data_IF_999252548412
#
_entry.id   IF_999252548412
#
_cell.length_a   1.000
_cell.length_b   1.000
_cell.length_c   1.000
_cell.angle_alpha   90.00
_cell.angle_beta   90.00
_cell.angle_gamma   90.00
#
_symmetry.space_group_name_H-M   'P 1'
#
loop_
_entity.id
_entity.type
_entity.pdbx_description
1 polymer ?
#
# COMPACT_ATOMS: atom_id res chain seq x y z
N UNK A 1 63.89 2.75 14.71
CA UNK A 1 62.47 2.36 15.61
C UNK A 1 61.23 2.17 15.22
N UNK A 2 61.16 0.53 14.97
CA UNK A 2 59.80 0.22 14.30
C UNK A 2 58.52 0.10 15.19
N UNK A 3 57.07 1.04 14.51
CA UNK A 3 55.79 0.26 14.93
C UNK A 3 54.94 -0.23 14.45
N UNK A 4 55.35 -1.42 15.15
CA UNK A 4 54.31 -2.57 14.34
C UNK A 4 52.33 -1.84 15.17
N UNK A 5 51.97 -1.56 14.14
CA UNK A 5 50.30 -1.59 14.73
C UNK A 5 49.87 -3.07 14.27
N UNK A 6 49.59 -3.78 15.42
CA UNK A 6 48.77 -4.63 15.15
C UNK A 6 46.99 -4.41 14.81
N UNK A 7 46.96 -5.02 13.66
CA UNK A 7 45.68 -4.74 13.26
C UNK A 7 44.50 -5.82 14.02
N UNK A 8 43.37 -5.56 14.78
CA UNK A 8 43.00 -6.45 15.52
C UNK A 8 42.11 -6.96 14.37
N UNK A 9 41.72 -8.02 14.22
CA UNK A 9 41.10 -8.64 13.42
C UNK A 9 39.53 -9.32 14.05
N UNK A 10 38.86 -8.68 13.98
CA UNK A 10 37.20 -8.63 14.30
C UNK A 10 36.44 -9.82 13.54
N UNK A 11 36.43 -10.84 14.40
CA UNK A 11 35.79 -11.94 14.06
C UNK A 11 34.33 -11.49 14.17
N UNK A 12 33.49 -11.42 13.25
CA UNK A 12 32.29 -11.17 12.86
C UNK A 12 31.54 -12.28 13.72
N UNK A 13 30.90 -12.70 14.87
CA UNK A 13 29.95 -13.21 15.23
C UNK A 13 29.15 -13.53 14.55
N UNK A 14 28.90 -14.65 13.48
CA UNK A 14 27.48 -15.23 13.20
C UNK A 14 26.98 -15.71 13.88
N UNK A 15 26.26 -14.92 14.56
CA UNK A 15 24.99 -15.17 15.77
C UNK A 15 24.17 -16.04 14.98
N UNK A 16 24.12 -17.37 14.94
CA UNK A 16 22.68 -18.06 14.21
C UNK A 16 21.60 -18.19 15.69
N UNK A 17 21.15 -16.90 14.46
CA UNK A 17 19.80 -16.70 15.56
C UNK A 17 18.97 -18.29 15.09
N UNK A 18 19.36 -19.15 15.97
CA UNK A 18 18.73 -20.22 16.09
C UNK A 18 16.82 -20.07 16.92
N UNK A 19 16.52 -19.25 16.08
CA UNK A 19 15.14 -18.91 16.57
C UNK A 19 13.79 -19.57 15.67
N UNK A 20 14.39 -20.79 16.09
CA UNK A 20 12.46 -21.60 15.69
C UNK A 20 12.94 -23.29 15.88
N UNK A 21 12.82 -23.43 17.58
CA UNK A 21 12.48 -24.84 17.80
C UNK A 21 11.80 -26.07 16.48
N UNK A 22 12.60 -26.80 16.90
CA UNK A 22 12.57 -28.11 16.02
C UNK A 22 11.64 -28.95 15.26
N UNK A 23 10.87 -28.22 14.82
CA UNK A 23 8.95 -28.05 14.29
C UNK A 23 8.86 -28.22 13.20
N UNK A 24 9.76 -27.49 12.39
CA UNK A 24 9.24 -27.31 10.64
C UNK A 24 11.07 -27.74 9.60
N UNK A 25 10.60 -28.88 9.09
CA UNK A 25 12.27 -29.11 8.27
C UNK A 25 12.22 -28.22 7.44
N UNK A 26 11.44 -26.97 6.87
CA UNK A 26 11.61 -25.98 6.18
C UNK A 26 12.06 -24.68 6.60
N UNK A 27 12.40 -24.60 7.92
CA UNK A 27 12.23 -23.53 8.66
C UNK A 27 13.48 -22.48 8.17
N UNK A 28 14.26 -22.22 7.55
CA UNK A 28 14.80 -21.18 6.42
C UNK A 28 14.07 -20.90 5.39
N UNK A 29 12.93 -21.77 4.63
CA UNK A 29 12.53 -21.47 3.70
C UNK A 29 11.04 -20.42 4.21
N UNK A 30 10.95 -20.98 5.46
CA UNK A 30 9.76 -20.28 6.44
C UNK A 30 10.33 -18.40 7.03
N UNK A 31 11.41 -18.64 7.57
CA UNK A 31 11.86 -17.62 7.32
C UNK A 31 12.49 -16.44 6.74
N UNK A 32 13.13 -16.87 5.59
CA UNK A 32 12.86 -16.08 4.64
C UNK A 32 11.61 -15.33 3.72
N UNK A 33 11.05 -16.34 3.64
CA UNK A 33 9.28 -15.77 3.45
C UNK A 33 8.78 -14.92 4.14
N UNK A 34 8.64 -14.93 5.36
CA UNK A 34 8.30 -13.89 6.57
C UNK A 34 9.40 -12.84 6.24
N UNK A 35 10.35 -12.55 5.99
CA UNK A 35 11.07 -11.46 6.09
C UNK A 35 10.81 -10.56 4.97
N UNK A 36 10.33 -11.78 3.69
CA UNK A 36 10.34 -10.86 2.07
C UNK A 36 8.97 -9.97 2.49
N UNK A 37 8.00 -10.00 3.82
CA UNK A 37 7.21 -9.69 3.86
C UNK A 37 7.40 -8.38 4.75
N UNK A 38 8.17 -8.55 5.75
CA UNK A 38 8.74 -7.23 6.86
C UNK A 38 8.02 -5.59 6.03
N UNK A 39 9.18 -5.38 4.87
CA UNK A 39 8.90 -4.55 3.98
C UNK A 39 7.47 -3.57 4.37
N UNK A 40 6.66 -4.87 3.72
CA UNK A 40 5.29 -4.64 3.34
C UNK A 40 4.33 -4.54 4.42
N UNK A 41 4.65 -5.43 5.72
CA UNK A 41 4.06 -4.74 7.02
C UNK A 41 4.85 -3.69 7.51
N UNK A 42 5.86 -3.03 7.79
CA UNK A 42 5.98 -1.69 8.06
C UNK A 42 5.68 -0.88 6.95
N UNK A 43 4.87 -1.18 6.20
CA UNK A 43 4.59 0.09 4.83
C UNK A 43 3.25 0.50 5.18
N UNK A 44 2.72 -0.99 5.17
CA UNK A 44 0.91 -0.21 6.08
C UNK A 44 0.75 -0.47 7.61
N UNK A 45 1.93 -0.34 8.29
CA UNK A 45 1.97 0.80 9.32
C UNK A 45 2.08 2.10 9.48
N UNK A 46 2.71 2.68 8.58
CA UNK A 46 3.86 3.65 8.77
C UNK A 46 2.58 4.97 9.42
N UNK A 47 1.32 4.37 8.48
CA UNK A 47 0.23 5.75 8.78
C UNK A 47 -1.08 5.08 9.93
N UNK A 48 -0.60 4.36 10.84
CA UNK A 48 -1.28 4.53 11.64
C UNK A 48 -2.33 3.05 11.74
N UNK A 49 -1.35 2.01 11.17
CA UNK A 49 -2.29 0.46 10.98
C UNK A 49 -3.22 0.52 9.95
N UNK A 50 -2.46 0.61 8.32
CA UNK A 50 -3.72 0.32 7.81
C UNK A 50 -3.94 -1.11 7.62
N UNK A 51 -5.39 -1.69 8.32
CA UNK A 51 -6.09 -2.72 8.61
C UNK A 51 -6.69 -3.28 7.21
N UNK A 52 -6.65 -3.07 6.46
CA UNK A 52 -6.53 -3.93 4.56
C UNK A 52 -5.33 -3.88 4.39
N UNK A 53 -4.35 -3.61 4.49
CA UNK A 53 -3.18 -4.21 3.81
C UNK A 53 -2.26 -5.06 4.68
N UNK A 54 -2.68 -4.53 6.44
CA UNK A 54 -2.08 -5.47 6.98
C UNK A 54 -3.25 -6.98 6.88
N UNK A 55 -4.70 -6.94 6.51
CA UNK A 55 -5.04 -8.49 6.53
C UNK A 55 -4.63 -9.11 5.44
N UNK A 56 -4.16 -8.04 4.04
CA UNK A 56 -3.76 -8.94 3.00
C UNK A 56 -2.05 -9.21 3.15
N UNK A 57 -1.44 -8.74 3.67
CA UNK A 57 -0.02 -9.26 3.96
C UNK A 57 -0.18 -10.22 5.05
N UNK A 58 -0.43 -10.51 5.58
CA UNK A 58 -0.84 -11.04 7.19
C UNK A 58 -1.25 -12.80 6.01
N UNK A 59 -2.40 -12.61 5.51
CA UNK A 59 -2.68 -13.64 4.54
C UNK A 59 -1.69 -14.20 4.20
N UNK A 60 -0.66 -13.59 3.16
CA UNK A 60 0.69 -14.38 2.28
C UNK A 60 1.28 -14.67 3.28
N UNK A 61 1.63 -13.79 4.58
CA UNK A 61 2.66 -14.65 5.83
C UNK A 61 2.00 -16.12 6.32
N UNK A 62 0.68 -16.17 5.97
CA UNK A 62 0.52 -17.26 6.72
C UNK A 62 0.69 -18.62 5.67
N UNK A 63 0.59 -18.19 4.48
CA UNK A 63 1.09 -18.98 3.18
C UNK A 63 2.20 -19.56 3.56
N UNK A 64 3.07 -18.53 3.87
CA UNK A 64 4.34 -19.09 4.43
C UNK A 64 4.42 -20.55 4.99
N UNK A 65 3.31 -20.26 5.58
CA UNK A 65 3.12 -21.52 6.97
C UNK A 65 2.45 -22.92 6.50
N UNK A 66 2.22 -22.93 4.93
CA UNK A 66 2.27 -24.05 4.03
C UNK A 66 3.35 -24.73 4.07
N UNK A 67 4.69 -24.46 4.02
CA UNK A 67 6.12 -25.12 3.98
C UNK A 67 6.32 -25.74 5.63
N UNK A 68 5.41 -25.29 6.67
CA UNK A 68 5.71 -26.08 7.88
C UNK A 68 4.39 -26.00 8.57
N UNK A 69 4.17 -26.96 8.47
CA UNK A 69 2.63 -27.24 8.82
C UNK A 69 2.18 -27.48 10.43
N UNK A 70 3.63 -27.62 10.97
CA UNK A 70 3.58 -28.43 12.51
C UNK A 70 4.07 -27.28 13.45
N UNK A 71 4.35 -26.17 12.70
CA UNK A 71 4.51 -24.89 13.40
C UNK A 71 4.21 -24.32 14.27
N UNK A 72 4.28 -24.33 15.81
CA UNK A 72 3.44 -24.09 16.96
C UNK A 72 3.37 -22.83 16.62
N UNK A 73 3.96 -21.81 15.23
CA UNK A 73 3.66 -20.07 15.74
C UNK A 73 2.18 -20.31 14.82
N UNK A 74 1.89 -21.05 13.81
CA UNK A 74 0.87 -20.95 12.70
C UNK A 74 -0.62 -20.62 12.93
N UNK A 75 -0.64 -21.03 14.97
CA UNK A 75 -2.08 -20.39 15.15
C UNK A 75 -2.00 -19.09 15.70
N UNK A 76 -1.15 -18.80 16.15
CA UNK A 76 -1.05 -17.48 16.67
C UNK A 76 -1.03 -16.53 15.36
N UNK A 77 -0.44 -16.58 13.97
CA UNK A 77 -0.41 -16.00 12.85
C UNK A 77 -2.14 -16.10 12.67
N UNK A 78 -2.20 -17.40 12.61
CA UNK A 78 -3.81 -17.61 12.07
C UNK A 78 -4.39 -16.31 12.93
N UNK A 79 -4.54 -16.04 14.27
CA UNK A 79 -5.19 -15.29 15.00
C UNK A 79 -4.76 -13.98 14.14
N UNK A 80 -4.09 -13.14 14.51
CA UNK A 80 -3.62 -11.96 13.57
C UNK A 80 -4.00 -11.81 12.89
N UNK A 81 -4.31 -12.33 11.48
CA UNK A 81 -4.66 -12.69 10.31
C UNK A 81 -6.24 -12.00 10.65
N UNK A 82 -7.05 -13.28 11.54
CA UNK A 82 -8.95 -12.89 11.64
C UNK A 82 -8.68 -11.42 12.66
N UNK A 83 -7.54 -11.17 13.43
CA UNK A 83 -7.49 -9.76 14.56
C UNK A 83 -8.21 -8.76 12.96
N UNK A 84 -6.72 -8.96 12.19
CA UNK A 84 -6.88 -7.06 11.33
C UNK A 84 -7.62 -7.36 9.83
N UNK A 85 -7.93 -8.62 9.28
CA UNK A 85 -9.06 -8.95 8.88
C UNK A 85 -10.84 -8.39 9.30
N UNK A 86 -10.79 -8.78 10.20
CA UNK A 86 -12.04 -8.31 11.09
C UNK A 86 -11.87 -6.56 11.18
N UNK A 87 -10.72 -6.35 11.69
CA UNK A 87 -10.78 -4.78 11.30
C UNK A 87 -11.15 -4.55 10.05
N UNK A 88 -10.47 -4.77 9.04
CA UNK A 88 -10.48 -4.44 7.43
C UNK A 88 -11.96 -4.38 6.96
N UNK A 89 -12.76 -5.72 7.21
CA UNK A 89 -14.21 -5.37 7.13
C UNK A 89 -14.85 -4.55 6.48
N UNK A 90 -15.04 -3.92 7.76
CA UNK A 90 -16.24 -2.52 7.72
C UNK A 90 -15.18 -1.00 6.81
N UNK A 91 -13.80 -1.58 7.07
CA UNK A 91 -13.06 0.08 6.03
C UNK A 91 -13.18 -0.67 4.61
N UNK A 92 -13.23 -1.86 4.43
CA UNK A 92 -13.12 -2.33 2.71
C UNK A 92 -15.27 -2.03 2.19
N UNK A 93 -15.90 -2.43 2.96
CA UNK A 93 -17.21 -1.88 2.91
C UNK A 93 -17.18 -0.42 2.66
N UNK A 94 -17.02 0.34 3.59
CA UNK A 94 -16.88 1.82 3.22
C UNK A 94 -16.31 2.23 2.51
N UNK A 95 -15.34 1.95 2.07
CA UNK A 95 -14.54 2.39 0.34
C UNK A 95 -15.14 1.73 -0.85
N UNK A 96 -15.56 0.64 -0.38
CA UNK A 96 -16.86 0.55 -1.75
C UNK A 96 -17.96 1.35 -1.45
N UNK A 97 -18.08 1.60 -0.96
CA UNK A 97 -19.77 2.64 -0.84
C UNK A 97 -19.12 3.80 -1.31
N UNK A 98 -17.93 4.73 -1.00
CA UNK A 98 -17.11 5.58 -1.62
C UNK A 98 -17.36 5.66 -2.62
N UNK A 99 -16.50 4.61 -3.56
CA UNK A 99 -16.40 4.68 -4.82
C UNK A 99 -17.88 4.57 -5.73
N UNK A 100 -18.78 3.48 -5.21
CA UNK A 100 -20.31 3.42 -5.65
C UNK A 100 -20.97 4.86 -5.60
N UNK A 101 -20.25 5.89 -5.22
CA UNK A 101 -20.87 7.36 -4.75
C UNK A 101 -20.49 8.42 -5.62
N UNK A 102 -18.57 7.86 -5.74
CA UNK A 102 -18.26 8.68 -6.84
C UNK A 102 -18.36 8.28 -8.08
N UNK A 103 -18.72 6.64 -8.82
CA UNK A 103 -19.39 6.83 -9.89
C UNK A 103 -20.87 7.07 -10.28
N UNK A 104 -21.24 7.44 -8.98
CA UNK A 104 -22.61 7.89 -9.66
C UNK A 104 -22.60 9.21 -9.71
N UNK A 105 -21.76 10.22 -9.05
CA UNK A 105 -21.14 11.43 -9.47
C UNK A 105 -21.02 11.52 -10.86
N UNK A 106 -19.59 10.96 -11.14
CA UNK A 106 -19.40 10.79 -12.41
C UNK A 106 -20.08 10.14 -13.29
N UNK A 107 -20.99 9.60 -13.51
CA UNK A 107 -21.82 9.28 -13.92
C UNK A 107 -22.90 9.81 -14.54
N UNK A 108 -23.28 11.29 -13.50
CA UNK A 108 -24.28 12.12 -13.77
C UNK A 108 -23.25 13.50 -14.43
N UNK A 109 -22.02 13.36 -14.20
CA UNK A 109 -21.24 14.39 -14.62
C UNK A 109 -20.96 14.38 -16.20
N UNK A 110 -21.59 13.31 -16.74
CA UNK A 110 -20.80 12.45 -17.72
C UNK A 110 -22.73 13.27 -19.02
N UNK A 111 -23.23 13.28 -18.17
CA UNK A 111 -24.29 13.98 -18.83
C UNK A 111 -25.19 15.32 -19.55
N UNK A 112 -23.80 16.37 -19.00
CA UNK A 112 -23.78 17.35 -19.01
C UNK A 112 -23.27 17.40 -20.41
N UNK A 113 -23.72 17.33 -21.43
CA UNK A 113 -23.21 17.81 -22.96
C UNK A 113 -23.12 19.60 -22.81
N UNK A 114 -22.00 19.99 -22.93
CA UNK A 114 -22.22 21.52 -23.30
C UNK A 114 -23.27 21.83 -24.06
N UNK A 115 -24.52 22.80 -23.66
CA UNK A 115 -25.20 23.60 -24.64
C UNK A 115 -24.24 24.73 -25.05
N UNK A 116 -24.13 24.66 -26.84
CA UNK A 116 -23.40 25.32 -27.40
C UNK A 116 -24.46 26.79 -27.13
N UNK A 117 -24.51 27.53 -26.49
CA UNK A 117 -25.03 28.58 -27.14
C UNK A 117 -24.26 29.94 -27.85
N UNK A 118 -25.02 29.11 -29.18
CA UNK A 118 -25.35 29.73 -30.59
C UNK A 118 -25.62 31.09 -30.60
N UNK A 119 -24.92 32.10 -29.80
CA UNK A 119 -25.63 33.66 -30.19
C UNK A 119 -24.99 34.30 -31.35
N UNK A 120 -26.16 34.48 -32.42
CA UNK A 120 -25.86 35.14 -33.50
C UNK A 120 -27.02 35.79 -33.44
N UNK A 121 -26.75 36.70 -35.05
CA UNK A 121 -26.84 38.39 -34.24
C UNK A 121 -28.32 39.47 -35.09
N UNK A 122 -28.57 40.38 -34.51
CA UNK A 122 -29.14 41.12 -34.60
C UNK A 122 -29.72 42.24 -33.31
N UNK A 123 -29.45 43.43 -33.00
CA UNK A 123 -28.93 44.52 -34.05
C UNK A 123 -29.12 46.01 -33.32
N UNK A 124 -27.98 46.53 -33.31
CA UNK A 124 -27.39 48.08 -33.06
C UNK A 124 -28.01 49.01 -32.14
N UNK A 125 -27.35 49.14 -31.05
CA UNK A 125 -26.74 50.41 -31.32
C UNK A 125 -25.57 51.42 -30.44
N UNK A 126 -24.49 51.13 -31.45
CA UNK A 126 -23.12 52.37 -31.35
C UNK A 126 -22.95 52.52 -29.98
N UNK A 127 -21.37 52.28 -29.42
CA UNK A 127 -20.46 53.26 -29.13
C UNK A 127 -18.99 52.50 -30.05
N UNK A 128 -19.09 53.39 -30.72
CA UNK A 128 -17.77 53.73 -31.77
C UNK A 128 -16.10 53.79 -31.12
N UNK A 129 -15.19 52.63 -31.76
CA UNK A 129 -13.77 53.27 -32.23
C UNK A 129 -12.88 53.70 -31.11
N UNK A 130 -12.05 52.93 -30.64
CA UNK A 130 -10.56 53.19 -30.99
C UNK A 130 -9.74 52.69 -29.69
N UNK A 131 -8.96 51.51 -30.42
CA UNK A 131 -8.16 51.09 -31.70
C UNK A 131 -7.43 49.81 -31.04
N UNK A 132 -6.52 49.47 -32.49
CA UNK A 132 -5.29 48.93 -32.48
C UNK A 132 -5.01 47.52 -31.30
N UNK A 133 -5.25 46.10 -31.58
CA UNK A 133 -4.28 45.04 -32.87
C UNK A 133 -2.71 45.67 -32.89
N UNK A 134 -2.47 44.21 -32.02
CA UNK A 134 -1.23 44.02 -32.85
C UNK A 134 -0.98 42.22 -32.13
N UNK A 135 -0.76 41.16 -33.11
CA UNK A 135 -0.49 39.89 -32.90
C UNK A 135 1.16 40.94 -33.32
N UNK A 136 1.89 39.95 -32.48
CA UNK A 136 3.01 38.59 -32.90
C UNK A 136 3.83 38.59 -31.74
#
# INVERSE_FOLDING_TARGET
MRYATAIAVVLSVATTFVAAQSSCAAQTILDACIDGYQSRIASCQRNGNDYICLCDVYRDVLVCYNNCPDSTDKPSVQNTVTSYCLAADPLRSASLSSLASAKSVAATATTNKPASTSASPAGAALVAFLGAARLL
#
